data_IF_284486332086
#
_entry.id   IF_284486332086
#
_cell.length_a   1.000
_cell.length_b   1.000
_cell.length_c   1.000
_cell.angle_alpha   90.00
_cell.angle_beta   90.00
_cell.angle_gamma   90.00
#
_symmetry.space_group_name_H-M   'P 1'
#
loop_
_entity.id
_entity.type
_entity.pdbx_description
1 polymer ?
#
# COMPACT_ATOMS: atom_id res chain seq x y z
N UNK A 1 17.06 -7.60 7.02
CA UNK A 1 16.01 -7.23 5.68
C UNK A 1 16.31 -6.15 4.78
N UNK A 2 16.98 -6.59 3.87
CA UNK A 2 17.56 -5.50 2.81
C UNK A 2 16.20 -5.73 1.74
N UNK A 3 15.81 -4.52 2.22
CA UNK A 3 14.69 -3.70 1.01
C UNK A 3 15.27 -3.26 0.02
N UNK A 4 15.01 -3.85 -1.53
CA UNK A 4 15.55 -3.11 -2.69
C UNK A 4 14.33 -1.91 -3.13
N UNK A 5 14.44 -0.65 -2.27
CA UNK A 5 13.76 0.22 -3.28
C UNK A 5 13.93 1.21 -4.54
N UNK A 6 12.90 0.80 -5.48
CA UNK A 6 13.12 1.45 -6.61
C UNK A 6 12.05 2.74 -6.38
N UNK A 7 12.40 3.95 -6.73
CA UNK A 7 12.02 5.09 -6.84
C UNK A 7 12.01 5.70 -8.47
N UNK A 8 11.02 5.53 -9.29
CA UNK A 8 11.68 6.17 -10.29
C UNK A 8 10.84 7.43 -10.16
N UNK A 9 11.93 8.23 -10.88
CA UNK A 9 11.30 9.58 -10.82
C UNK A 9 11.64 9.54 -12.38
N UNK A 10 10.41 9.64 -13.17
CA UNK A 10 10.38 9.61 -14.52
C UNK A 10 9.65 10.83 -15.31
N UNK A 11 10.32 11.02 -16.67
CA UNK A 11 8.95 12.05 -17.25
C UNK A 11 7.88 11.32 -17.61
N UNK A 12 6.94 12.03 -17.41
CA UNK A 12 5.71 11.21 -17.94
C UNK A 12 5.12 10.32 -18.89
N UNK A 13 6.32 9.96 -19.77
CA UNK A 13 5.50 8.82 -20.45
C UNK A 13 6.56 8.04 -20.61
N UNK A 14 7.31 8.23 -18.98
CA UNK A 14 8.28 6.87 -19.14
C UNK A 14 7.92 5.67 -18.11
N UNK A 15 6.96 6.21 -16.94
CA UNK A 15 6.53 5.27 -16.00
C UNK A 15 6.03 3.84 -16.30
N UNK A 16 5.24 3.82 -17.01
CA UNK A 16 4.75 2.19 -17.16
C UNK A 16 6.21 1.83 -18.06
N UNK A 17 6.90 2.11 -19.17
CA UNK A 17 7.92 1.60 -19.47
C UNK A 17 8.84 0.92 -18.86
N UNK A 18 9.30 1.74 -17.66
CA UNK A 18 10.19 1.62 -16.41
C UNK A 18 9.78 0.37 -15.45
N UNK A 19 8.20 0.35 -15.59
CA UNK A 19 8.18 -0.44 -14.12
C UNK A 19 7.50 -1.60 -15.21
N UNK A 20 7.77 -1.97 -16.67
CA UNK A 20 7.48 -3.05 -17.12
C UNK A 20 8.70 -3.91 -18.00
N UNK A 21 9.98 -3.13 -17.81
CA UNK A 21 11.70 -2.94 -18.06
C UNK A 21 11.78 -3.83 -16.82
N UNK A 22 11.36 -3.19 -15.95
CA UNK A 22 12.07 -3.57 -14.34
C UNK A 22 11.41 -5.29 -14.24
N UNK A 23 10.06 -4.82 -14.34
CA UNK A 23 9.15 -6.49 -14.19
C UNK A 23 9.71 -7.75 -15.03
N UNK A 24 10.04 -7.43 -16.42
CA UNK A 24 11.13 -8.42 -17.43
C UNK A 24 12.39 -8.59 -17.36
N UNK A 25 13.21 -7.68 -16.21
CA UNK A 25 14.66 -8.10 -15.17
C UNK A 25 14.19 -9.19 -14.76
N UNK A 26 13.54 -9.46 -14.29
CA UNK A 26 13.16 -11.29 -13.38
C UNK A 26 12.25 -12.20 -13.87
N UNK A 27 12.97 -13.52 -13.59
CA UNK A 27 12.33 -14.71 -14.08
C UNK A 27 11.93 -15.22 -12.41
N UNK A 28 10.77 -15.75 -12.93
CA UNK A 28 9.82 -16.66 -11.18
C UNK A 28 9.61 -17.42 -11.83
N UNK A 29 10.01 -18.91 -10.75
CA UNK A 29 9.65 -20.30 -11.52
C UNK A 29 8.16 -20.29 -11.67
N UNK A 30 7.63 -21.65 -11.48
CA UNK A 30 6.03 -21.98 -11.76
C UNK A 30 5.08 -21.84 -10.79
N UNK A 31 5.88 -22.15 -9.22
CA UNK A 31 5.08 -22.33 -7.97
C UNK A 31 5.16 -20.58 -7.93
N UNK A 32 5.88 -19.88 -8.17
CA UNK A 32 5.50 -18.34 -7.50
C UNK A 32 4.79 -17.74 -8.63
N UNK A 33 4.75 -18.13 -10.01
CA UNK A 33 4.26 -17.45 -10.92
C UNK A 33 2.64 -17.87 -10.70
N UNK A 34 2.04 -19.08 -10.30
CA UNK A 34 0.39 -19.71 -9.51
C UNK A 34 0.09 -18.90 -8.38
N UNK A 35 1.28 -18.19 -7.31
CA UNK A 35 0.37 -17.42 -5.95
C UNK A 35 1.11 -15.92 -6.39
N UNK A 36 0.35 -15.04 -5.40
CA UNK A 36 0.80 -13.74 -5.40
C UNK A 36 2.40 -13.45 -4.90
N UNK A 37 3.36 -14.44 -4.51
CA UNK A 37 4.77 -14.14 -4.58
C UNK A 37 5.20 -13.76 -5.89
N UNK A 38 5.20 -14.01 -7.26
CA UNK A 38 5.59 -13.36 -8.28
C UNK A 38 5.11 -12.21 -8.83
N UNK A 39 5.48 -10.63 -7.94
CA UNK A 39 5.45 -9.37 -8.26
C UNK A 39 6.24 -8.52 -7.52
N UNK A 40 5.95 -7.05 -8.03
CA UNK A 40 6.22 -6.09 -7.31
C UNK A 40 4.82 -5.44 -6.29
N UNK A 41 5.51 -5.05 -5.34
CA UNK A 41 4.31 -5.02 -4.24
C UNK A 41 4.39 -3.34 -3.92
N UNK A 42 3.29 -2.43 -4.27
CA UNK A 42 3.60 -1.09 -3.72
C UNK A 42 2.17 -0.37 -4.32
N UNK A 43 2.40 0.58 -4.50
CA UNK A 43 1.03 1.89 -4.68
C UNK A 43 1.49 2.64 -6.10
N UNK A 44 0.41 3.14 -6.73
CA UNK A 44 0.13 4.37 -7.37
C UNK A 44 -0.26 5.24 -6.61
N UNK A 45 0.08 6.30 -6.32
CA UNK A 45 -1.28 7.71 -5.74
C UNK A 45 -2.31 8.00 -6.52
N UNK A 46 -2.87 8.79 -5.66
CA UNK A 46 -4.46 9.55 -6.99
C UNK A 46 -3.58 10.59 -7.90
N UNK A 47 -2.54 11.10 -7.47
CA UNK A 47 -1.96 12.48 -8.16
C UNK A 47 -0.95 12.17 -9.36
N UNK A 48 -0.80 10.46 -9.25
CA UNK A 48 -0.29 9.76 -10.72
C UNK A 48 -1.31 10.15 -11.94
N UNK A 49 -2.24 10.14 -11.66
CA UNK A 49 -3.03 9.99 -12.92
C UNK A 49 -2.80 11.24 -13.43
N UNK A 50 -1.98 12.42 -13.45
CA UNK A 50 -1.24 13.72 -13.98
C UNK A 50 -0.12 13.06 -15.13
N UNK A 51 0.39 11.41 -15.10
CA UNK A 51 1.88 10.40 -15.71
C UNK A 51 0.35 10.28 -17.02
N UNK A 52 -0.72 10.39 -16.82
CA UNK A 52 -1.64 9.18 -17.94
C UNK A 52 -2.62 10.25 -18.55
N UNK A 53 -3.11 11.14 -18.09
CA UNK A 53 -3.83 12.17 -18.77
C UNK A 53 -3.64 13.43 -18.68
N UNK A 54 -4.23 14.45 -19.42
CA UNK A 54 -3.77 15.83 -19.50
C UNK A 54 -4.20 16.42 -18.41
N UNK A 55 -4.19 16.05 -16.66
CA UNK A 55 -5.03 17.00 -15.58
C UNK A 55 -3.59 17.73 -14.97
N UNK A 56 -4.48 18.93 -14.64
CA UNK A 56 -3.30 19.93 -13.92
C UNK A 56 -3.59 19.41 -12.20
N UNK A 57 -2.76 19.00 -11.56
CA UNK A 57 -3.25 18.55 -10.17
C UNK A 57 -2.33 19.25 -9.82
N UNK A 58 -2.22 20.53 -8.60
CA UNK A 58 -1.45 21.01 -7.76
C UNK A 58 -1.72 20.08 -6.39
N UNK A 59 -0.67 18.99 -6.67
CA UNK A 59 -0.33 18.19 -5.26
C UNK A 59 0.47 19.23 -4.45
N UNK A 60 0.43 18.77 -3.00
CA UNK A 60 1.26 19.11 -2.23
C UNK A 60 2.50 18.67 -1.49
N UNK A 61 3.37 19.35 -1.98
CA UNK A 61 4.94 18.42 -1.87
C UNK A 61 5.11 17.59 -0.45
N UNK A 62 4.09 16.69 -0.37
CA UNK A 62 4.54 16.39 1.12
C UNK A 62 5.57 15.20 1.16
N UNK A 63 6.41 14.70 0.26
CA UNK A 63 7.44 13.81 0.45
C UNK A 63 7.19 12.66 0.37
N UNK A 64 5.87 12.17 -0.05
CA UNK A 64 5.24 10.52 -0.55
C UNK A 64 5.23 10.45 -2.12
N UNK A 65 5.99 9.38 -2.84
CA UNK A 65 6.25 9.25 -4.06
C UNK A 65 4.92 9.08 -4.79
N UNK A 66 4.43 9.50 -6.16
CA UNK A 66 3.36 9.15 -6.69
C UNK A 66 3.30 7.58 -7.20
N UNK A 67 4.20 7.22 -7.25
CA UNK A 67 4.63 5.59 -7.66
C UNK A 67 5.54 4.88 -7.12
N UNK A 68 4.99 4.26 -6.16
CA UNK A 68 6.02 3.14 -5.25
C UNK A 68 5.68 1.85 -5.75
N UNK A 69 7.15 0.89 -6.08
CA UNK A 69 6.83 -0.14 -5.58
C UNK A 69 8.23 -1.02 -5.64
N UNK A 70 8.24 -2.12 -4.65
CA UNK A 70 9.06 -3.00 -4.36
C UNK A 70 9.15 -4.63 -4.55
N UNK A 71 10.41 -4.85 -4.91
CA UNK A 71 10.39 -6.28 -5.21
C UNK A 71 11.51 -6.84 -3.67
N UNK A 72 10.42 -7.77 -2.79
CA UNK A 72 10.85 -8.42 -1.93
C UNK A 72 11.80 -9.69 -1.86
N UNK A 73 12.60 -9.44 -0.98
CA UNK A 73 13.54 -10.95 -0.67
C UNK A 73 12.77 -12.25 -0.42
N UNK A 74 12.06 -11.89 0.69
CA UNK A 74 10.84 -13.14 1.07
C UNK A 74 10.01 -12.92 0.78
N UNK A 75 9.17 -13.84 0.72
CA UNK A 75 7.20 -13.52 0.30
C UNK A 75 6.69 -15.11 1.26
N UNK A 76 6.30 -14.14 2.16
CA UNK A 76 5.20 -15.73 2.80
C UNK A 76 4.18 -15.62 2.50
N UNK A 77 3.56 -16.17 1.76
CA UNK A 77 2.37 -16.49 1.64
C UNK A 77 1.12 -17.77 2.12
N UNK A 78 -0.13 -17.01 2.98
CA UNK A 78 -0.54 -18.04 3.57
C UNK A 78 -1.57 -18.23 2.81
N UNK A 79 -2.18 -19.10 2.14
CA UNK A 79 -3.46 -19.76 2.33
C UNK A 79 -4.04 -20.45 2.88
N UNK A 80 -5.32 -19.81 3.20
CA UNK A 80 -6.15 -20.19 4.41
C UNK A 80 -7.18 -21.29 3.46
N UNK A 81 -7.49 -21.59 2.52
CA UNK A 81 -7.99 -22.59 1.59
C UNK A 81 -7.69 -23.81 1.88
N UNK A 82 -6.51 -24.09 1.89
CA UNK A 82 -5.42 -25.26 1.99
C UNK A 82 -4.67 -25.28 3.46
N UNK A 83 -5.16 -24.01 4.27
CA UNK A 83 -4.09 -23.89 5.72
C UNK A 83 -2.39 -23.78 5.28
N UNK A 84 -1.79 -23.65 4.61
CA UNK A 84 -0.67 -23.54 4.39
C UNK A 84 -0.11 -22.08 4.41
N UNK A 85 0.90 -22.74 4.57
CA UNK A 85 2.15 -21.05 4.15
C UNK A 85 3.48 -21.54 4.28
N UNK A 86 3.56 -21.11 2.83
CA UNK A 86 4.49 -20.90 1.93
C UNK A 86 5.55 -19.56 1.97
N UNK A 87 7.19 -20.20 1.85
CA UNK A 87 7.94 -19.11 2.45
C UNK A 87 8.81 -19.22 0.32
N UNK A 88 8.66 -18.03 -0.30
CA UNK A 88 9.58 -17.25 -1.19
C UNK A 88 10.55 -16.69 -0.73
N UNK A 89 11.94 -17.33 -1.48
CA UNK A 89 13.02 -15.80 -1.81
C UNK A 89 13.25 -15.64 -3.16
N UNK A 90 13.09 -14.80 -3.21
CA UNK A 90 13.89 -14.30 -4.48
C UNK A 90 15.36 -14.14 -4.63
N UNK A 91 16.27 -14.50 -4.97
CA UNK A 91 18.04 -14.17 -5.24
C UNK A 91 17.79 -13.79 -6.24
N UNK A 92 19.27 -12.41 -6.52
CA UNK A 92 19.47 -11.46 -7.56
C UNK A 92 20.27 -12.64 -8.31
N UNK A 93 21.45 -13.80 -7.98
CA UNK A 93 21.80 -14.32 -8.50
C UNK A 93 21.85 -15.75 -7.93
N UNK A 94 22.56 -16.95 -8.90
CA UNK A 94 22.27 -18.50 -8.14
C UNK A 94 23.42 -18.51 -6.99
N UNK A 95 24.30 -17.27 -6.66
CA UNK A 95 25.29 -17.80 -5.58
C UNK A 95 25.55 -17.58 -4.64
N UNK A 96 23.97 -16.75 -4.56
CA UNK A 96 23.70 -16.01 -3.17
C UNK A 96 23.20 -17.23 -2.28
N UNK A 97 23.54 -17.22 -0.89
CA UNK A 97 22.94 -18.97 -0.08
C UNK A 97 21.63 -18.29 0.48
N UNK A 98 21.10 -19.21 0.74
CA UNK A 98 19.55 -19.29 1.01
C UNK A 98 19.72 -18.75 1.97
N UNK A 99 18.44 -17.92 2.81
CA UNK A 99 18.03 -17.55 4.10
C UNK A 99 16.70 -18.35 4.26
N UNK A 100 16.71 -18.92 3.98
CA UNK A 100 15.08 -19.52 3.90
C UNK A 100 14.75 -20.07 5.45
N UNK A 101 16.07 -21.00 5.77
CA UNK A 101 15.77 -21.49 7.58
C UNK A 101 16.23 -20.75 8.52
N UNK A 102 16.65 -19.73 8.10
CA UNK A 102 16.67 -18.36 9.06
C UNK A 102 15.48 -17.50 9.08
N UNK A 103 14.82 -17.83 8.70
CA UNK A 103 13.30 -16.75 8.08
C UNK A 103 12.14 -17.69 8.74
N UNK A 104 12.64 -19.00 8.22
CA UNK A 104 11.54 -20.53 9.45
C UNK A 104 12.05 -20.57 10.38
N UNK A 105 12.91 -20.16 11.19
CA UNK A 105 13.60 -20.05 12.65
C UNK A 105 13.01 -18.87 13.35
N UNK A 106 13.26 -17.60 12.43
CA UNK A 106 12.01 -16.52 13.28
C UNK A 106 10.63 -16.63 13.42
N UNK A 107 10.37 -16.87 11.83
CA UNK A 107 8.36 -17.35 12.08
C UNK A 107 8.10 -18.26 13.32
N UNK A 108 9.22 -19.44 13.54
CA UNK A 108 8.78 -20.55 14.25
C UNK A 108 9.06 -20.06 15.84
N UNK A 109 10.03 -19.07 15.80
CA UNK A 109 10.44 -18.69 17.31
C UNK A 109 9.33 -17.71 18.28
N UNK A 110 8.17 -17.27 17.27
CA UNK A 110 6.91 -16.84 18.17
C UNK A 110 7.08 -15.46 18.72
N UNK A 111 8.93 -14.59 18.58
CA UNK A 111 9.34 -13.80 19.20
C UNK A 111 8.84 -12.48 18.96
N UNK A 112 7.68 -11.60 19.20
CA UNK A 112 7.61 -10.49 18.78
C UNK A 112 7.03 -9.29 20.30
N UNK A 113 7.42 -8.37 19.32
CA UNK A 113 7.10 -7.19 21.08
C UNK A 113 5.78 -6.55 20.14
N UNK A 114 5.35 -5.76 21.61
CA UNK A 114 4.07 -5.38 21.01
C UNK A 114 4.05 -4.35 21.75
N UNK A 115 3.80 -3.15 21.27
CA UNK A 115 3.98 -1.39 21.97
C UNK A 115 2.97 -0.96 21.97
N UNK A 116 2.61 0.06 23.06
CA UNK A 116 1.06 0.46 22.82
C UNK A 116 0.85 1.53 22.14
N UNK A 117 -0.44 1.88 21.72
CA UNK A 117 -0.96 3.14 20.46
C UNK A 117 -1.73 3.74 21.84
N UNK A 118 -1.82 4.86 21.20
CA UNK A 118 -1.73 6.43 22.15
C UNK A 118 -2.30 7.36 20.97
N UNK A 119 -3.62 7.96 21.08
CA UNK A 119 -3.67 9.51 20.55
C UNK A 119 -3.05 10.11 20.90
N UNK A 120 -2.78 11.40 20.75
CA UNK A 120 -2.40 12.26 21.84
C UNK A 120 -2.68 14.07 21.03
N UNK A 121 -3.30 14.80 21.41
CA UNK A 121 -3.79 16.22 21.48
C UNK A 121 -4.91 15.84 20.28
N UNK A 122 -5.72 17.22 19.75
CA UNK A 122 -6.54 17.27 18.58
C UNK A 122 -6.52 16.87 18.00
N UNK A 123 -7.38 16.30 17.12
CA UNK A 123 -7.86 15.61 16.13
C UNK A 123 -8.59 16.58 15.06
N UNK A 124 -7.53 17.11 14.02
CA UNK A 124 -7.84 18.30 12.91
C UNK A 124 -8.69 17.25 11.92
N UNK A 125 -9.27 18.69 11.18
CA UNK A 125 -9.69 18.30 9.82
C UNK A 125 -9.06 19.06 8.82
N UNK A 126 -9.08 18.69 7.36
CA UNK A 126 -9.23 20.03 6.39
C UNK A 126 -10.52 20.58 5.82
N UNK A 127 -11.82 20.14 6.13
CA UNK A 127 -12.95 20.60 6.08
C UNK A 127 -13.70 20.64 7.87
N UNK A 128 -14.82 21.47 7.81
CA UNK A 128 -15.82 21.61 9.01
C UNK A 128 -16.93 20.79 8.51
N UNK A 129 -17.51 20.55 9.11
CA UNK A 129 -18.93 19.11 9.07
C UNK A 129 -19.52 19.69 8.23
N UNK A 130 -20.54 21.10 8.30
CA UNK A 130 -20.68 22.01 6.93
C UNK A 130 -20.35 21.96 5.81
N UNK A 131 -19.17 22.41 5.73
CA UNK A 131 -18.79 22.10 4.63
C UNK A 131 -18.12 20.84 3.77
N UNK A 132 -18.23 19.91 4.61
CA UNK A 132 -18.30 18.66 3.99
C UNK A 132 -19.84 17.80 3.49
N UNK A 133 -20.77 18.26 4.34
CA UNK A 133 -22.13 17.83 3.76
C UNK A 133 -22.66 18.90 2.65
N UNK A 134 -22.27 20.24 3.07
CA UNK A 134 -22.52 20.94 1.55
C UNK A 134 -21.83 20.57 0.06
N UNK A 135 -20.28 19.77 0.13
CA UNK A 135 -20.01 19.44 -0.84
C UNK A 135 -20.87 17.82 -1.05
N UNK A 136 -21.46 17.42 -0.22
CA UNK A 136 -21.84 15.70 -0.17
C UNK A 136 -23.31 16.24 -1.42
N UNK A 137 -24.42 17.39 -0.69
CA UNK A 137 -25.38 17.67 -1.23
C UNK A 137 -24.94 18.18 -2.99
N UNK A 138 -23.95 18.86 -2.96
CA UNK A 138 -23.69 19.08 -4.50
C UNK A 138 -22.98 18.00 -5.37
N UNK A 139 -22.30 16.63 -4.48
CA UNK A 139 -22.24 15.60 -5.43
C UNK A 139 -23.48 14.33 -5.92
N UNK A 140 -24.50 14.35 -4.48
CA UNK A 140 -25.83 14.20 -5.13
C UNK A 140 -26.41 15.06 -6.53
N UNK A 141 -26.18 16.24 -6.15
CA UNK A 141 -27.70 17.07 -7.62
C UNK A 141 -26.15 16.28 -8.86
N UNK A 142 -25.07 16.46 -8.89
CA UNK A 142 -24.22 16.22 -10.27
C UNK A 142 -24.72 14.35 -10.22
N UNK A 143 -24.88 13.48 -9.66
CA UNK A 143 -25.25 12.37 -9.67
C UNK A 143 -26.48 12.32 -9.91
N UNK A 144 -27.67 13.24 -9.87
CA UNK A 144 -29.29 13.43 -10.42
C UNK A 144 -29.23 14.35 -12.08
N UNK A 145 -28.40 15.01 -11.87
CA UNK A 145 -28.49 15.63 -13.05
C UNK A 145 -28.02 15.01 -14.51
N UNK A 146 -27.10 13.48 -14.03
CA UNK A 146 -26.58 13.22 -15.20
C UNK A 146 -24.83 13.56 -15.28
N UNK A 147 -23.87 14.39 -14.73
CA UNK A 147 -23.06 14.91 -15.10
C UNK A 147 -22.01 13.71 -14.67
N UNK A 148 -22.14 12.87 -13.64
CA UNK A 148 -21.34 12.03 -13.18
C UNK A 148 -22.26 10.44 -12.58
N UNK A 149 -21.93 9.39 -12.65
CA UNK A 149 -22.16 8.11 -12.68
C UNK A 149 -22.18 8.45 -11.18
N UNK A 150 -20.65 7.87 -10.43
CA UNK A 150 -20.52 8.02 -9.38
C UNK A 150 -19.40 9.43 -8.94
N UNK A 151 -19.39 9.17 -7.58
CA UNK A 151 -18.23 10.48 -7.27
C UNK A 151 -17.94 10.28 -6.09
N UNK A 152 -16.53 10.14 -5.53
CA UNK A 152 -16.12 9.84 -4.13
C UNK A 152 -15.53 10.70 -3.59
N UNK A 153 -15.88 11.60 -2.44
CA UNK A 153 -15.82 12.49 -1.94
C UNK A 153 -14.66 12.21 -0.96
N UNK A 154 -13.99 13.06 -0.41
CA UNK A 154 -12.91 13.06 0.53
C UNK A 154 -12.82 13.79 1.81
N UNK A 155 -12.52 13.49 2.52
CA UNK A 155 -11.89 14.72 4.34
C UNK A 155 -10.97 13.92 4.58
N UNK A 156 -10.05 14.47 5.05
CA UNK A 156 -8.78 14.18 5.64
C UNK A 156 -9.06 14.52 7.21
N UNK A 157 -8.42 13.69 7.94
CA UNK A 157 -8.04 13.68 9.12
C UNK A 157 -6.89 13.82 9.48
N UNK A 158 -6.25 14.25 10.59
CA UNK A 158 -5.11 14.27 10.96
C UNK A 158 -4.87 14.22 12.46
N UNK A 159 -3.68 13.50 13.28
CA UNK A 159 -3.90 12.75 14.66
C UNK A 159 -2.69 12.65 15.01
N UNK A 160 -2.25 13.30 15.89
CA UNK A 160 -0.71 12.70 16.48
C UNK A 160 -1.07 11.73 17.33
N UNK A 161 -0.05 10.59 17.49
CA UNK A 161 -0.08 9.66 18.18
C UNK A 161 0.95 9.56 18.82
N UNK A 162 1.23 8.69 19.67
CA UNK A 162 2.64 7.68 20.16
C UNK A 162 2.62 6.23 20.23
N UNK A 163 3.36 5.52 19.98
CA UNK A 163 3.57 4.32 20.12
C UNK A 163 3.40 3.23 18.89
N UNK A 164 2.61 2.50 18.63
CA UNK A 164 2.80 1.56 17.25
C UNK A 164 1.54 1.02 16.53
N UNK A 165 1.60 2.29 15.45
CA UNK A 165 0.66 2.11 14.40
C UNK A 165 0.09 0.96 13.74
N UNK A 166 0.52 0.09 14.30
CA UNK A 166 0.30 -1.48 13.36
C UNK A 166 -1.15 -1.64 13.88
N UNK A 167 -0.98 -1.47 15.76
CA UNK A 167 -2.44 -1.16 16.37
C UNK A 167 -3.51 -0.74 15.62
N UNK A 168 -3.41 0.11 15.18
CA UNK A 168 -4.75 0.67 14.25
C UNK A 168 -5.16 0.05 13.13
N UNK A 169 -3.84 0.28 12.49
CA UNK A 169 -4.38 -1.24 11.50
C UNK A 169 -5.27 -2.85 11.74
N UNK A 170 -4.81 -3.34 12.89
CA UNK A 170 -5.55 -4.25 13.66
C UNK A 170 -6.76 -4.20 14.19
N UNK A 171 -7.28 -2.65 14.81
CA UNK A 171 -8.29 -1.92 15.15
C UNK A 171 -9.14 -2.11 13.97
N UNK A 172 -8.62 -1.35 13.11
CA UNK A 172 -9.33 -1.03 11.71
C UNK A 172 -9.69 -2.43 10.71
N UNK A 173 -9.16 -3.39 11.17
CA UNK A 173 -9.08 -5.10 10.53
C UNK A 173 -10.42 -5.28 10.92
N UNK A 174 -10.75 -5.27 11.95
CA UNK A 174 -11.43 -5.61 12.67
C UNK A 174 -13.07 -5.18 12.95
N UNK A 175 -12.77 -3.72 12.91
CA UNK A 175 -13.85 -3.06 12.80
C UNK A 175 -15.04 -2.95 10.95
N UNK A 176 -13.50 -3.06 10.17
CA UNK A 176 -13.88 -2.86 8.90
C UNK A 176 -13.41 -4.08 8.25
N UNK A 177 -13.84 -5.36 8.09
CA UNK A 177 -13.48 -5.88 7.62
C UNK A 177 -13.35 -6.22 6.49
N UNK A 178 -12.51 -6.13 5.31
CA UNK A 178 -12.95 -6.13 3.76
C UNK A 178 -12.20 -7.02 3.41
N UNK A 179 -12.13 -7.39 1.64
CA UNK A 179 -11.85 -8.46 0.70
C UNK A 179 -9.97 -7.43 0.89
N UNK A 180 -9.92 -6.44 1.05
CA UNK A 180 -8.25 -5.78 0.60
C UNK A 180 -8.03 -5.21 1.44
N UNK A 181 -7.43 -5.63 2.30
CA UNK A 181 -6.82 -5.09 3.78
C UNK A 181 -5.54 -5.20 3.24
N UNK A 182 -4.80 -4.10 3.35
CA UNK A 182 -3.34 -3.84 3.39
C UNK A 182 -2.56 -3.44 4.22
N UNK A 183 -1.45 -3.27 4.37
CA UNK A 183 -0.46 -2.50 5.00
C UNK A 183 0.80 -2.84 4.53
N UNK A 184 1.75 -1.51 4.27
CA UNK A 184 3.17 -1.28 3.66
C UNK A 184 3.70 -0.09 5.23
N UNK A 185 4.70 -1.13 4.90
CA UNK A 185 5.64 -0.09 5.70
C UNK A 185 7.06 0.79 4.65
N UNK A 186 6.93 1.76 4.63
CA UNK A 186 8.40 2.24 3.60
C UNK A 186 9.36 3.04 4.57
N UNK A 187 9.44 2.73 5.75
CA UNK A 187 10.85 3.35 6.53
C UNK A 187 10.42 4.41 7.20
N UNK A 188 10.34 5.75 6.10
CA UNK A 188 9.66 7.04 6.51
C UNK A 188 8.47 7.01 6.75
N UNK A 189 7.09 6.75 6.31
CA UNK A 189 5.82 6.52 6.19
C UNK A 189 5.44 5.07 5.61
N UNK A 190 3.95 5.25 6.73
CA UNK A 190 3.15 4.09 6.09
C UNK A 190 1.97 4.35 5.66
N UNK A 191 1.70 3.23 5.23
CA UNK A 191 0.14 3.33 4.37
C UNK A 191 -0.75 1.64 4.61
N UNK A 192 -1.98 2.19 5.59
CA UNK A 192 -2.54 0.94 5.42
C UNK A 192 -4.05 1.00 5.08
N UNK A 193 -4.63 0.33 5.13
CA UNK A 193 -6.16 0.52 4.84
C UNK A 193 -7.26 -0.61 4.41
N UNK A 194 -8.59 -0.44 4.51
CA UNK A 194 -9.65 -1.73 4.67
C UNK A 194 -10.50 -1.05 2.88
N UNK A 195 -10.06 -1.37 2.04
CA UNK A 195 -11.24 -1.25 0.72
C UNK A 195 -11.97 -2.26 0.82
N UNK A 196 -13.11 -2.04 0.12
CA UNK A 196 -14.05 -3.09 -0.26
C UNK A 196 -13.95 -3.29 -1.70
N UNK A 197 -13.28 -2.52 -2.61
CA UNK A 197 -12.80 -2.84 -3.94
C UNK A 197 -11.07 -2.73 -4.27
#
# INVERSE_FOLDING_TARGET
LEFRRVLFRSDRNMVISALDDFRKSFEFDELALKTPAAGLFGYINYDAVRFFEDIRIEAPVNGIPDVCYQLFRYVIVIDHFSNELILFENRLNDQELSGLKQMEQIILSNKFSTFPFQAIGERLSNLTDEQYLKMVNQGIHHCLIGDVFQIVLSRRFEQRFQGDEFNVYRALRSINPSPYLFYFDYVGYKIFGSSPE
#
